data_IF_214231987180
#
_entry.id   IF_214231987180
#
_cell.length_a   1.000
_cell.length_b   1.000
_cell.length_c   1.000
_cell.angle_alpha   90.00
_cell.angle_beta   90.00
_cell.angle_gamma   90.00
#
_symmetry.space_group_name_H-M   'P 1'
#
loop_
_entity.id
_entity.type
_entity.pdbx_description
1 polymer ?
#
# COMPACT_ATOMS: atom_id res chain seq x y z
N UNK A 1 9.92 10.66 0.27
CA UNK A 1 9.33 9.71 0.82
C UNK A 1 8.25 10.00 1.85
N UNK A 2 8.68 10.18 2.51
CA UNK A 2 8.14 11.22 3.94
C UNK A 2 6.90 11.95 3.81
N UNK A 3 7.53 13.01 3.43
CA UNK A 3 6.37 13.98 2.62
C UNK A 3 5.21 13.37 1.99
N UNK A 4 4.87 12.59 1.53
CA UNK A 4 3.84 11.72 0.77
C UNK A 4 3.45 11.13 1.89
N UNK A 5 4.08 10.28 2.51
CA UNK A 5 3.31 9.53 3.43
C UNK A 5 2.76 10.49 4.87
N UNK A 6 3.84 11.50 5.22
CA UNK A 6 2.69 12.66 5.67
C UNK A 6 1.70 13.01 5.29
N UNK A 7 1.36 13.45 3.81
CA UNK A 7 -0.12 14.02 3.26
C UNK A 7 -1.11 12.73 3.53
N UNK A 8 -0.62 11.27 3.50
CA UNK A 8 -1.88 10.30 3.46
C UNK A 8 -2.32 10.05 4.69
N UNK A 9 -1.20 10.37 5.98
CA UNK A 9 -1.78 10.50 7.36
C UNK A 9 -2.47 11.96 7.50
N UNK A 10 -2.13 12.79 6.82
CA UNK A 10 -3.11 14.27 7.46
C UNK A 10 -4.56 13.93 6.49
N UNK A 11 -4.82 13.05 5.43
CA UNK A 11 -5.99 13.24 5.15
C UNK A 11 -6.96 12.02 5.56
N UNK A 12 -6.42 11.35 6.83
CA UNK A 12 -6.78 10.21 7.25
C UNK A 12 -7.50 9.11 7.10
N UNK A 13 -7.59 8.86 5.40
CA UNK A 13 -8.13 7.91 4.61
C UNK A 13 -7.26 7.06 3.61
N UNK A 14 -6.08 6.48 4.13
CA UNK A 14 -4.95 6.05 3.86
C UNK A 14 -4.14 5.25 4.72
N UNK A 15 -4.41 5.38 6.24
CA UNK A 15 -3.44 4.89 6.83
C UNK A 15 -3.83 4.94 8.16
N UNK A 16 -4.25 4.37 9.28
CA UNK A 16 -4.27 4.49 10.83
C UNK A 16 -3.14 5.16 11.92
N UNK A 17 -1.68 5.22 10.78
CA UNK A 17 -0.34 5.88 11.71
C UNK A 17 -0.52 7.07 11.54
N UNK A 18 -0.03 7.69 12.68
CA UNK A 18 -0.15 8.92 13.33
C UNK A 18 0.90 10.06 13.11
N UNK A 19 2.00 9.34 12.31
CA UNK A 19 3.41 9.73 12.27
C UNK A 19 4.15 9.48 10.97
N UNK A 20 4.77 9.44 10.10
CA UNK A 20 5.42 8.86 9.14
C UNK A 20 6.75 7.81 10.38
N UNK A 21 7.10 6.78 9.66
CA UNK A 21 8.46 5.96 10.11
C UNK A 21 9.42 6.91 9.84
N UNK A 22 11.10 7.49 10.26
CA UNK A 22 11.84 7.24 10.63
C UNK A 22 12.45 6.11 9.20
N UNK A 23 13.33 6.97 8.10
CA UNK A 23 13.91 6.16 7.65
C UNK A 23 14.88 4.68 7.99
N UNK A 24 15.36 4.63 9.34
CA UNK A 24 15.63 3.36 9.45
C UNK A 24 14.12 2.26 9.87
N UNK A 25 13.40 2.64 10.64
CA UNK A 25 12.07 1.97 10.75
C UNK A 25 11.61 1.34 9.64
N UNK A 26 11.34 2.25 8.73
CA UNK A 26 10.87 1.93 7.29
C UNK A 26 12.02 0.75 6.75
N UNK A 27 13.21 1.16 6.58
CA UNK A 27 14.06 -0.13 5.78
C UNK A 27 14.23 -1.29 7.05
N UNK A 28 13.93 -1.33 7.97
CA UNK A 28 13.59 -2.45 8.65
C UNK A 28 12.40 -3.23 8.75
N UNK A 29 11.70 -2.62 8.61
CA UNK A 29 10.20 -2.81 8.44
C UNK A 29 9.90 -3.25 7.25
N UNK A 30 10.18 -2.87 5.95
CA UNK A 30 9.81 -3.11 4.68
C UNK A 30 11.07 -4.14 3.62
N UNK A 31 10.29 -4.68 2.91
CA UNK A 31 11.09 -5.75 2.40
C UNK A 31 11.78 -5.08 1.51
N UNK A 32 13.42 -5.51 0.87
CA UNK A 32 14.35 -4.72 0.20
C UNK A 32 14.40 -4.90 -1.64
N UNK A 33 12.92 -6.23 -1.68
CA UNK A 33 12.62 -6.17 -2.91
C UNK A 33 11.38 -6.74 -3.18
N UNK A 34 10.19 -6.52 -4.15
CA UNK A 34 10.11 -5.04 -4.51
C UNK A 34 10.31 -3.52 -3.53
N UNK A 35 10.84 -2.74 -3.55
CA UNK A 35 10.94 -1.47 -3.27
C UNK A 35 11.19 -0.24 -4.43
N UNK A 36 10.00 0.35 -4.75
CA UNK A 36 9.94 1.63 -5.60
C UNK A 36 9.63 2.93 -5.95
N UNK A 37 10.16 3.59 -6.37
CA UNK A 37 9.73 5.16 -6.28
C UNK A 37 9.74 5.67 -7.65
N UNK A 38 8.74 6.72 -7.54
CA UNK A 38 8.28 6.94 -9.12
C UNK A 38 8.67 8.44 -8.84
N UNK A 39 9.73 8.89 -9.78
CA UNK A 39 10.33 10.12 -9.91
C UNK A 39 10.99 10.41 -11.29
N UNK A 40 11.50 11.86 -11.63
CA UNK A 40 11.64 11.98 -12.82
C UNK A 40 13.02 12.13 -12.49
N UNK A 41 14.13 11.90 -13.86
CA UNK A 41 15.55 11.97 -13.55
C UNK A 41 16.41 12.76 -12.72
N UNK A 42 15.85 14.24 -12.38
CA UNK A 42 16.55 14.62 -11.55
C UNK A 42 14.84 15.73 -10.60
N UNK A 43 14.34 15.23 -10.55
CA UNK A 43 13.02 15.28 -9.70
C UNK A 43 12.70 14.74 -8.62
N UNK A 44 11.70 15.86 -7.92
CA UNK A 44 11.01 15.08 -6.39
C UNK A 44 10.29 13.53 -6.62
N UNK A 45 10.35 13.16 -5.59
CA UNK A 45 9.65 11.95 -5.81
C UNK A 45 7.81 12.27 -5.61
N UNK A 46 7.47 11.29 -6.76
CA UNK A 46 6.24 11.70 -7.33
C UNK A 46 5.42 10.24 -6.43
N UNK A 47 5.70 9.45 -6.19
CA UNK A 47 4.78 7.95 -5.38
C UNK A 47 5.74 7.15 -4.87
N UNK A 48 5.30 6.33 -4.32
CA UNK A 48 6.09 5.02 -3.77
C UNK A 48 5.55 3.74 -3.46
N UNK A 49 5.49 2.78 -2.94
CA UNK A 49 5.20 1.53 -3.14
C UNK A 49 6.71 0.51 -2.59
N UNK A 50 5.56 -0.20 -1.00
CA UNK A 50 6.87 -0.87 -0.46
C UNK A 50 5.75 -1.77 0.09
N UNK A 51 6.38 -3.00 0.05
CA UNK A 51 5.65 -4.15 1.12
C UNK A 51 6.21 -4.93 2.13
N UNK A 52 5.46 -5.17 3.19
CA UNK A 52 6.21 -6.40 4.75
C UNK A 52 5.90 -7.64 4.41
N UNK A 53 6.40 -8.68 5.18
CA UNK A 53 5.95 -9.91 5.50
C UNK A 53 4.78 -9.57 6.22
N UNK A 54 3.62 -10.50 5.94
CA UNK A 54 2.85 -10.52 6.73
C UNK A 54 3.25 -11.88 7.79
N UNK A 55 3.88 -12.42 8.18
CA UNK A 55 3.88 -13.76 8.78
C UNK A 55 5.06 -13.96 8.72
N UNK A 56 5.91 -14.71 9.86
CA UNK A 56 6.94 -14.85 10.14
C UNK A 56 7.20 -16.54 9.99
N UNK A 57 6.01 -16.80 9.71
CA UNK A 57 5.89 -18.51 9.82
C UNK A 57 6.25 -18.99 8.17
N UNK A 58 7.07 -19.93 8.16
CA UNK A 58 7.48 -20.63 6.68
C UNK A 58 6.50 -20.50 5.42
N UNK A 59 5.03 -21.15 5.99
CA UNK A 59 4.26 -21.46 4.90
C UNK A 59 3.68 -20.24 4.22
N UNK A 60 3.50 -18.69 5.02
CA UNK A 60 3.50 -17.66 4.40
C UNK A 60 4.06 -17.10 3.94
N UNK A 61 5.64 -17.58 3.54
CA UNK A 61 6.81 -16.31 3.26
C UNK A 61 6.35 -16.01 1.73
N UNK A 62 5.67 -15.98 0.83
CA UNK A 62 5.48 -15.85 0.01
C UNK A 62 4.50 -14.97 -0.40
N UNK A 63 4.12 -14.33 0.74
CA UNK A 63 2.54 -13.93 1.18
C UNK A 63 3.18 -12.53 1.97
N UNK A 64 2.70 -11.11 1.13
CA UNK A 64 3.16 -9.69 1.46
C UNK A 64 2.24 -8.88 1.33
N UNK A 65 1.88 -7.96 2.05
CA UNK A 65 1.36 -6.99 2.20
C UNK A 65 1.96 -5.48 1.90
N UNK A 66 1.30 -4.69 0.77
CA UNK A 66 1.74 -3.40 0.28
C UNK A 66 1.09 -2.40 1.17
N UNK A 67 2.18 -0.78 0.39
CA UNK A 67 1.36 0.07 0.36
C UNK A 67 1.91 1.20 -0.77
N UNK A 68 0.87 1.46 -1.49
CA UNK A 68 1.42 2.30 -2.07
C UNK A 68 0.68 3.76 -2.33
N UNK A 69 1.54 5.13 -2.14
CA UNK A 69 1.55 6.15 -1.71
C UNK A 69 1.85 6.92 -3.20
N UNK A 70 0.44 8.20 -3.29
CA UNK A 70 1.18 9.37 -4.73
C UNK A 70 0.85 10.58 -3.91
N UNK A 71 1.98 11.37 -4.38
CA UNK A 71 1.61 12.69 -4.02
C UNK A 71 0.64 13.58 -4.76
N UNK A 72 0.21 14.16 -4.03
CA UNK A 72 -1.39 14.85 -4.21
C UNK A 72 -1.59 15.83 -5.15
N UNK A 73 -0.01 16.49 -5.33
CA UNK A 73 -0.18 17.59 -6.64
C UNK A 73 0.01 16.06 -7.92
N UNK A 74 0.09 15.36 -7.93
CA UNK A 74 0.46 14.40 -9.38
C UNK A 74 -0.55 13.25 -9.21
N UNK A 75 -1.51 13.20 -8.07
CA UNK A 75 -2.72 12.10 -8.54
C UNK A 75 -3.42 12.27 -9.90
N UNK A 76 -3.64 11.38 -10.25
CA UNK A 76 -4.50 11.22 -11.98
C UNK A 76 -3.70 11.54 -12.96
N UNK A 77 -2.47 11.59 -12.87
CA UNK A 77 -1.14 11.07 -13.97
C UNK A 77 -1.00 9.79 -14.08
N UNK A 78 -1.41 8.84 -13.46
CA UNK A 78 -1.26 7.46 -14.05
C UNK A 78 0.20 7.06 -12.99
N UNK A 79 0.65 8.12 -12.31
CA UNK A 79 1.40 7.87 -11.21
C UNK A 79 1.54 6.18 -10.70
N UNK A 80 0.39 5.92 -9.48
CA UNK A 80 -0.09 4.59 -8.75
C UNK A 80 0.10 3.35 -9.46
N UNK A 81 -1.07 3.94 -10.88
CA UNK A 81 -1.10 2.63 -11.71
C UNK A 81 0.25 2.17 -12.16
N UNK A 82 1.49 3.05 -12.80
CA UNK A 82 2.45 2.85 -13.35
C UNK A 82 3.25 1.83 -11.77
N UNK A 83 3.14 2.61 -10.71
CA UNK A 83 3.83 2.05 -9.65
C UNK A 83 3.58 0.40 -8.96
N UNK A 84 1.99 0.67 -9.03
CA UNK A 84 1.55 -0.78 -9.22
C UNK A 84 1.53 -1.96 -9.81
N UNK A 85 2.06 -1.53 -10.77
CA UNK A 85 2.05 -2.72 -12.09
C UNK A 85 3.94 -3.06 -11.94
N UNK A 86 4.45 -2.15 -11.92
CA UNK A 86 6.04 -2.41 -11.22
C UNK A 86 6.36 -3.06 -10.24
N UNK A 87 5.06 -2.58 -9.32
CA UNK A 87 5.63 -3.54 -8.20
C UNK A 87 5.05 -4.63 -7.90
N UNK A 88 3.83 -4.96 -9.16
CA UNK A 88 3.52 -6.38 -9.05
C UNK A 88 4.93 -7.70 -9.90
N UNK A 89 5.21 -6.87 -10.95
CA UNK A 89 5.48 -7.77 -11.92
C UNK A 89 7.27 -7.79 -11.13
N UNK A 90 7.90 -7.42 -10.10
CA UNK A 90 8.95 -7.39 -9.18
C UNK A 90 8.39 -8.27 -8.15
N UNK A 91 7.57 -8.56 -7.78
CA UNK A 91 6.94 -9.23 -6.90
C UNK A 91 7.15 -10.66 -6.97
N UNK A 92 6.33 -10.65 -8.24
CA UNK A 92 6.75 -11.97 -8.70
C UNK A 92 7.60 -12.73 -9.15
N UNK A 93 8.58 -11.82 -9.61
CA UNK A 93 9.75 -12.52 -9.82
C UNK A 93 11.05 -12.46 -9.06
N UNK A 94 10.31 -12.24 -7.61
CA UNK A 94 10.76 -12.24 -6.52
C UNK A 94 10.42 -13.86 -5.52
N UNK A 95 9.30 -14.34 -6.31
CA UNK A 95 8.46 -15.57 -5.77
C UNK A 95 7.77 -15.08 -4.91
N UNK A 96 6.63 -14.06 -4.68
CA UNK A 96 6.43 -13.93 -3.75
C UNK A 96 4.76 -14.44 -4.76
N UNK A 97 4.03 -15.16 -4.00
CA UNK A 97 2.50 -15.58 -4.76
C UNK A 97 0.96 -14.76 -4.26
N UNK A 98 1.63 -14.19 -3.45
CA UNK A 98 0.31 -13.19 -2.78
C UNK A 98 0.67 -11.96 -2.31
N UNK A 99 -0.40 -10.81 -2.89
CA UNK A 99 0.04 -9.72 -2.54
C UNK A 99 -1.51 -8.95 -2.58
N UNK A 100 -1.59 -8.64 -0.70
CA UNK A 100 -2.70 -8.01 0.00
C UNK A 100 -2.21 -6.75 0.43
N UNK A 101 -3.55 -5.93 0.54
CA UNK A 101 -3.45 -4.81 1.20
C UNK A 101 -4.95 -4.61 1.99
N UNK A 102 -4.92 -3.71 2.78
CA UNK A 102 -6.06 -3.10 3.72
C UNK A 102 -6.55 -1.12 2.74
N UNK A 103 -7.76 -1.48 3.05
CA UNK A 103 -8.08 -0.03 1.92
C UNK A 103 -9.78 0.52 2.64
N UNK A 104 -9.58 1.54 3.31
CA UNK A 104 -10.77 1.98 3.33
C UNK A 104 -11.73 2.14 2.31
N UNK A 105 -13.15 1.61 3.22
CA UNK A 105 -14.05 1.86 2.35
C UNK A 105 -14.29 3.15 1.39
N UNK A 106 -14.19 3.67 2.04
CA UNK A 106 -14.29 5.21 1.67
C UNK A 106 -12.99 5.58 0.64
N UNK A 107 -11.99 5.25 0.39
CA UNK A 107 -10.97 5.53 -0.37
C UNK A 107 -11.56 4.80 -1.87
N UNK A 108 -12.50 5.41 -2.43
CA UNK A 108 -12.99 4.80 -3.64
C UNK A 108 -11.70 4.40 -4.69
N UNK A 109 -10.98 5.55 -4.91
CA UNK A 109 -9.61 6.01 -5.78
C UNK A 109 -8.83 4.58 -6.06
N UNK A 110 -8.38 4.31 -4.51
CA UNK A 110 -7.83 3.30 -4.63
C UNK A 110 -7.70 2.02 -4.44
N UNK A 111 -9.04 1.72 -4.07
CA UNK A 111 -10.00 0.63 -4.44
C UNK A 111 -10.32 0.21 -5.66
N UNK A 112 -10.54 1.48 -6.67
CA UNK A 112 -10.53 1.05 -8.32
C UNK A 112 -9.63 0.98 -9.41
N UNK A 113 -8.08 1.51 -8.41
CA UNK A 113 -6.81 1.55 -9.13
C UNK A 113 -6.43 0.04 -8.49
N UNK A 114 -6.78 -0.96 -7.71
CA UNK A 114 -6.23 -1.89 -7.41
C UNK A 114 -7.19 -3.21 -7.76
N UNK A 115 -8.50 -2.69 -8.50
CA UNK A 115 -9.14 -3.67 -9.03
C UNK A 115 -9.01 -3.71 -10.36
N UNK A 116 -8.59 -2.39 -11.10
CA UNK A 116 -7.78 -2.26 -12.63
C UNK A 116 -6.48 -3.36 -12.30
N UNK A 117 -5.79 -3.37 -11.52
CA UNK A 117 -4.67 -4.29 -10.89
C UNK A 117 -4.89 -5.81 -10.77
N UNK A 118 -6.05 -6.39 -11.05
CA UNK A 118 -6.16 -7.44 -10.44
C UNK A 118 -6.45 -8.16 -9.26
N UNK A 119 -6.80 -6.86 -8.21
CA UNK A 119 -7.06 -7.43 -6.71
C UNK A 119 -8.28 -7.95 -6.96
N UNK A 120 -8.44 -8.56 -6.00
CA UNK A 120 -10.25 -8.58 -5.30
C UNK A 120 -10.36 -8.40 -4.10
N UNK A 121 -11.69 -7.96 -3.76
CA UNK A 121 -12.10 -8.13 -2.26
C UNK A 121 -12.39 -9.21 -1.53
N UNK A 122 -11.37 -9.50 -0.54
CA UNK A 122 -12.17 -11.12 0.39
C UNK A 122 -13.09 -10.57 0.92
N UNK A 123 -13.02 -9.50 1.73
CA UNK A 123 -14.18 -9.54 2.56
C UNK A 123 -13.74 -7.61 3.17
N UNK A 124 -14.74 -6.86 4.24
CA UNK A 124 -14.73 -6.36 5.07
C UNK A 124 -14.78 -6.78 6.59
N UNK A 125 -13.61 -5.83 7.10
CA UNK A 125 -13.26 -6.15 8.70
C UNK A 125 -14.18 -5.12 9.53
N UNK A 126 -14.88 -5.56 9.90
CA UNK A 126 -15.98 -4.13 10.33
C UNK A 126 -14.90 -3.83 12.08
N UNK A 127 -14.74 -2.52 12.15
CA UNK A 127 -14.04 -2.12 13.57
C UNK A 127 -13.22 -2.52 13.58
N UNK A 128 -12.36 -2.44 12.63
CA UNK A 128 -10.88 -3.10 13.17
C UNK A 128 -9.76 -2.36 13.59
N UNK A 129 -9.61 -1.09 13.56
CA UNK A 129 -9.04 0.15 14.75
C UNK A 129 -9.68 1.33 14.55
N UNK A 130 -9.34 2.15 15.60
CA UNK A 130 -9.87 3.33 15.57
C UNK A 130 -8.52 4.30 15.00
N UNK A 131 -9.38 5.26 14.14
CA UNK A 131 -8.76 6.60 13.77
C UNK A 131 -8.23 7.87 15.25
N UNK A 132 -7.13 7.87 14.96
CA UNK A 132 -6.42 9.06 15.70
C UNK A 132 -6.80 10.29 15.40
N UNK A 133 -6.39 10.38 14.21
CA UNK A 133 -6.44 11.74 13.78
C UNK A 133 -7.24 12.46 12.57
N UNK A 134 -7.17 13.28 12.47
CA UNK A 134 -8.17 13.83 10.90
C UNK A 134 -9.67 14.32 11.61
N UNK A 135 -10.62 14.33 10.82
CA UNK A 135 -12.02 14.45 10.81
C UNK A 135 -12.88 13.32 11.50
N UNK A 136 -12.16 12.14 11.36
CA UNK A 136 -12.28 10.24 11.79
C UNK A 136 -12.14 10.42 13.27
N UNK A 137 -11.22 11.29 13.44
CA UNK A 137 -10.85 10.84 14.98
C UNK A 137 -11.70 9.99 16.20
N UNK A 138 -11.26 9.40 16.64
CA UNK A 138 -12.22 8.41 17.99
C UNK A 138 -12.79 7.92 17.38
N UNK A 139 -13.32 7.56 15.93
CA UNK A 139 -14.49 7.01 15.27
C UNK A 139 -13.57 5.07 14.99
N UNK A 140 -14.98 4.23 15.64
CA UNK A 140 -13.99 3.31 14.36
C UNK A 140 -14.04 2.63 12.71
N UNK A 141 -13.10 2.14 12.58
CA UNK A 141 -13.32 2.10 11.12
C UNK A 141 -13.29 0.91 10.64
N UNK A 142 -13.49 0.82 9.83
CA UNK A 142 -13.97 -0.48 8.88
C UNK A 142 -12.32 -0.46 7.88
N UNK A 143 -12.03 -1.83 7.26
CA UNK A 143 -10.95 -1.84 6.20
C UNK A 143 -11.33 -2.78 5.19
N UNK A 144 -11.74 -2.71 3.86
CA UNK A 144 -11.71 -3.50 2.77
C UNK A 144 -10.30 -4.63 2.61
N UNK A 145 -10.03 -6.04 3.03
CA UNK A 145 -9.41 -6.59 2.82
C UNK A 145 -8.97 -7.02 1.33
N UNK A 146 -8.03 -6.91 0.45
CA UNK A 146 -7.85 -6.85 -0.63
C UNK A 146 -6.52 -8.01 -1.06
N UNK A 147 -6.61 -8.60 -1.97
CA UNK A 147 -5.41 -9.66 -2.36
C UNK A 147 -5.49 -10.03 -3.75
N UNK A 148 -4.20 -10.15 -4.27
CA UNK A 148 -4.19 -10.52 -6.04
C UNK A 148 -3.08 -11.87 -5.76
N UNK A 149 -3.41 -12.90 -6.36
CA UNK A 149 -2.59 -13.90 -6.77
C UNK A 149 -1.80 -13.91 -7.91
N UNK A 150 -0.54 -14.47 -7.68
CA UNK A 150 0.32 -14.47 -8.91
C UNK A 150 -0.37 -15.74 -9.85
N UNK A 151 -0.16 -15.19 -11.40
CA UNK A 151 -0.62 -16.14 -12.29
C UNK A 151 0.10 -17.03 -12.34
N UNK A 152 1.69 -17.63 -12.39
CA UNK A 152 2.83 -18.39 -11.80
C UNK A 152 2.63 -19.59 -11.26
N UNK A 153 1.87 -19.17 -10.55
CA UNK A 153 1.32 -20.64 -9.20
C UNK A 153 0.36 -21.46 -9.36
N UNK A 154 -0.99 -20.55 -10.29
CA UNK A 154 -2.02 -21.09 -10.63
C UNK A 154 -1.94 -22.86 -11.00
#
# INVERSE_FOLDING_TARGET
MERIYRQGIDEGDATFETHPPTWEEFTTSKLHTPRLVAADDDGPVRGWVAASQVSSREAYRGVIEHSVYVDRDHRGQGVGRTLLAAFIAGAESAGYWTIQSSIFPENSASLQLHVAAGFRVVGRRERIARSRLGAQAGQWRDTLLIERRSAADS
#
